data_IF_763279534299
#
_entry.id   IF_763279534299
#
_cell.length_a   1.000
_cell.length_b   1.000
_cell.length_c   1.000
_cell.angle_alpha   90.00
_cell.angle_beta   90.00
_cell.angle_gamma   90.00
#
_symmetry.space_group_name_H-M   'P 1'
#
loop_
_entity.id
_entity.type
_entity.pdbx_description
1 polymer ?
#
# COMPACT_ATOMS: atom_id res chain seq x y z
N UNK A 1 1.81 -39.39 -4.92
CA UNK A 1 2.61 -37.98 -5.84
C UNK A 1 2.42 -37.17 -4.65
N UNK A 2 3.31 -36.47 -5.26
CA UNK A 2 4.00 -35.15 -4.03
C UNK A 2 2.81 -34.15 -4.14
N UNK A 3 3.14 -33.44 -2.67
CA UNK A 3 2.85 -32.28 -2.12
C UNK A 3 0.84 -31.64 -2.05
N UNK A 4 0.93 -31.73 -1.13
CA UNK A 4 0.32 -31.02 -0.25
C UNK A 4 0.88 -29.63 -0.12
N UNK A 5 -0.26 -28.14 -0.90
CA UNK A 5 -0.44 -27.21 -0.46
C UNK A 5 -1.90 -26.85 -0.99
N UNK A 6 -2.26 -27.16 0.39
CA UNK A 6 -3.88 -26.82 1.04
C UNK A 6 -3.52 -25.17 1.48
N UNK A 7 -2.83 -24.60 1.20
CA UNK A 7 -2.77 -23.31 1.71
C UNK A 7 -4.54 -22.78 1.80
N UNK A 8 -5.74 -22.89 3.13
CA UNK A 8 -6.23 -21.96 3.25
C UNK A 8 -5.80 -20.95 3.77
N UNK A 9 -5.98 -19.81 2.59
CA UNK A 9 -5.61 -18.33 3.66
C UNK A 9 -6.62 -18.44 3.74
N UNK A 10 -7.07 -18.11 5.04
CA UNK A 10 -8.63 -17.54 5.57
C UNK A 10 -9.29 -16.83 5.10
N UNK A 11 -10.29 -16.66 5.12
CA UNK A 11 -11.73 -15.57 4.71
C UNK A 11 -11.12 -14.28 4.80
N UNK A 12 -10.42 -13.33 4.01
CA UNK A 12 -10.00 -12.10 4.61
C UNK A 12 -10.94 -11.63 3.06
N UNK A 13 -11.24 -10.82 4.06
CA UNK A 13 -12.71 -9.78 3.16
C UNK A 13 -11.58 -8.94 2.35
N UNK A 14 -12.50 -8.72 1.56
CA UNK A 14 -11.09 -7.64 0.06
C UNK A 14 -11.18 -6.57 1.16
N UNK A 15 -10.11 -5.76 0.68
CA UNK A 15 -10.05 -4.35 1.32
C UNK A 15 -9.81 -3.72 0.00
N UNK A 16 -9.90 -2.43 0.04
CA UNK A 16 -9.63 -1.02 -0.79
C UNK A 16 -9.45 -0.38 -0.05
N UNK A 17 -8.52 0.28 -0.72
CA UNK A 17 -7.94 1.87 -0.51
C UNK A 17 -8.14 2.64 -1.18
N UNK A 18 -7.54 3.82 -1.19
CA UNK A 18 -7.95 4.92 -1.53
C UNK A 18 -6.38 5.32 -1.86
N UNK A 19 -5.65 5.74 -3.09
CA UNK A 19 -4.10 5.96 -3.16
C UNK A 19 -3.79 6.85 -4.08
N UNK A 20 -3.44 7.66 -3.24
CA UNK A 20 -3.06 9.51 -3.81
C UNK A 20 -1.54 9.40 -3.84
N UNK A 21 -1.55 9.19 -5.67
CA UNK A 21 -0.28 8.97 -6.33
C UNK A 21 0.47 10.28 -5.92
N UNK A 22 0.02 10.95 -6.54
CA UNK A 22 0.92 12.39 -7.22
C UNK A 22 -0.72 13.30 -6.29
N UNK A 23 -0.21 14.94 -6.51
CA UNK A 23 -1.08 16.15 -5.70
C UNK A 23 -2.77 16.16 -6.08
N UNK A 24 -2.55 15.33 -7.78
CA UNK A 24 -3.89 15.41 -8.34
C UNK A 24 -4.42 14.22 -8.61
N UNK A 25 -3.64 12.97 -8.54
CA UNK A 25 -4.16 12.11 -9.20
C UNK A 25 -4.42 11.00 -7.81
N UNK A 26 -5.61 10.23 -7.54
CA UNK A 26 -6.03 9.75 -6.59
C UNK A 26 -6.91 8.77 -7.65
N UNK A 27 -6.66 7.13 -6.74
CA UNK A 27 -6.91 6.12 -8.06
C UNK A 27 -7.22 4.83 -6.77
N UNK A 28 -8.50 4.30 -6.81
CA UNK A 28 -8.37 3.25 -6.11
C UNK A 28 -7.96 1.57 -6.40
N UNK A 29 -7.62 1.59 -5.25
CA UNK A 29 -6.61 0.26 -5.06
C UNK A 29 -7.49 -1.31 -4.68
N UNK A 30 -7.90 -1.90 -5.30
CA UNK A 30 -8.51 -2.85 -4.75
C UNK A 30 -7.42 -4.06 -4.11
N UNK A 31 -7.77 -4.33 -2.98
CA UNK A 31 -6.72 -6.31 -2.82
C UNK A 31 -7.69 -7.43 -2.61
N UNK A 32 -8.13 -8.42 -3.66
CA UNK A 32 -8.82 -9.21 -3.38
C UNK A 32 -8.93 -9.56 -1.74
N UNK A 33 -7.28 -10.30 -1.79
CA UNK A 33 -6.94 -11.36 -0.71
C UNK A 33 -6.86 -10.24 0.99
N UNK A 34 -7.47 -9.16 0.66
CA UNK A 34 -7.46 -8.03 1.64
C UNK A 34 -5.92 -7.79 1.95
N UNK A 35 -6.09 -6.78 3.05
CA UNK A 35 -5.06 -5.77 3.45
C UNK A 35 -3.47 -6.80 3.89
N UNK A 36 -2.37 -7.25 2.97
CA UNK A 36 -1.23 -7.78 3.27
C UNK A 36 -0.53 -7.79 4.67
N UNK A 37 -0.10 -8.69 5.00
CA UNK A 37 0.59 -8.69 6.82
C UNK A 37 1.70 -8.07 6.13
N UNK A 38 2.40 -7.73 5.48
CA UNK A 38 3.68 -7.36 4.92
C UNK A 38 3.46 -5.83 4.52
N UNK A 39 4.53 -4.53 4.62
CA UNK A 39 4.39 -3.60 4.31
C UNK A 39 5.01 -4.02 2.50
N UNK A 40 5.81 -4.76 2.35
CA UNK A 40 6.71 -5.10 1.26
C UNK A 40 5.90 -5.53 0.46
N UNK A 41 4.70 -6.27 0.59
CA UNK A 41 3.92 -7.09 -0.08
C UNK A 41 2.68 -6.11 -0.79
N UNK A 42 2.31 -5.18 0.16
CA UNK A 42 1.61 -3.95 -0.18
C UNK A 42 2.28 -3.04 -1.14
N UNK A 43 3.76 -2.81 -0.73
CA UNK A 43 4.40 -1.71 -1.85
C UNK A 43 4.56 -2.52 -2.83
N UNK A 44 5.03 -3.91 -3.62
CA UNK A 44 5.21 -4.54 -4.25
C UNK A 44 3.73 -4.50 -5.07
N UNK A 45 2.84 -4.74 -4.68
CA UNK A 45 0.83 -4.19 -5.07
C UNK A 45 0.88 -3.11 -5.76
N UNK A 46 0.87 -1.73 -5.10
CA UNK A 46 1.16 -0.91 -5.41
C UNK A 46 1.87 -0.11 -6.83
N UNK A 47 3.32 -1.02 -6.56
CA UNK A 47 3.89 -0.38 -7.88
C UNK A 47 3.72 -1.76 -8.86
N UNK A 48 2.93 -2.50 -8.70
CA UNK A 48 2.33 -3.19 -9.51
C UNK A 48 0.93 -3.33 -10.67
N UNK A 49 0.07 -2.27 -9.47
CA UNK A 49 -1.33 -2.20 -9.71
C UNK A 49 -0.73 -0.69 -10.90
N UNK A 50 -0.17 0.45 -10.00
CA UNK A 50 0.26 1.69 -10.93
C UNK A 50 1.14 1.58 -11.55
N UNK A 51 1.96 0.69 -12.24
CA UNK A 51 3.45 0.86 -12.80
C UNK A 51 4.50 1.84 -12.21
N UNK A 52 4.14 1.75 -10.69
CA UNK A 52 5.23 2.81 -10.10
C UNK A 52 6.56 1.89 -9.76
N UNK A 53 7.95 3.07 -10.63
CA UNK A 53 9.33 2.20 -10.18
C UNK A 53 10.12 2.93 -9.52
N UNK A 54 11.29 2.20 -8.79
CA UNK A 54 12.12 3.16 -7.88
C UNK A 54 12.03 2.96 -6.65
N UNK A 55 12.28 3.68 -5.59
CA UNK A 55 12.02 3.45 -4.15
C UNK A 55 11.00 4.50 -3.82
N UNK A 56 10.54 4.34 -2.59
CA UNK A 56 8.89 4.69 -2.68
C UNK A 56 8.59 4.36 -1.15
N UNK A 57 7.96 5.21 -0.74
CA UNK A 57 7.25 5.44 0.93
C UNK A 57 6.02 5.66 0.60
N UNK A 58 5.47 5.13 1.40
CA UNK A 58 3.85 5.25 1.56
C UNK A 58 3.34 5.54 3.13
N UNK A 59 2.29 7.00 3.09
CA UNK A 59 1.67 7.39 4.51
C UNK A 59 0.46 7.08 4.75
N UNK A 60 -0.17 7.10 5.49
CA UNK A 60 -1.65 6.71 5.45
C UNK A 60 -2.13 7.81 6.49
N UNK A 61 -3.39 8.23 5.80
CA UNK A 61 -4.45 9.40 6.64
C UNK A 61 -4.61 8.60 8.15
N UNK A 62 -4.55 9.31 9.00
CA UNK A 62 -5.01 9.32 10.16
C UNK A 62 -6.19 10.13 11.02
N UNK A 63 -7.10 9.59 11.00
CA UNK A 63 -8.24 10.43 11.37
C UNK A 63 -7.93 10.77 12.61
N UNK A 64 -7.57 10.34 13.36
CA UNK A 64 -7.59 11.28 14.92
C UNK A 64 -6.53 12.35 15.29
N UNK A 65 -5.82 12.30 14.18
CA UNK A 65 -4.67 13.44 13.81
C UNK A 65 -5.40 14.51 12.81
N UNK A 66 -6.70 14.89 12.92
CA UNK A 66 -7.00 15.59 11.91
C UNK A 66 -7.25 15.18 10.33
N UNK A 67 -7.05 14.20 9.95
CA UNK A 67 -6.49 13.51 8.76
C UNK A 67 -5.17 13.95 8.20
N UNK A 68 -4.54 14.52 9.21
CA UNK A 68 -3.03 14.41 8.57
C UNK A 68 -2.23 12.80 8.30
N UNK A 69 -1.45 13.24 7.15
CA UNK A 69 -0.63 11.63 6.76
C UNK A 69 0.57 11.77 7.64
N UNK A 70 0.58 9.92 8.18
CA UNK A 70 1.67 9.71 8.88
C UNK A 70 2.66 8.60 7.99
N UNK A 71 4.12 8.32 8.46
CA UNK A 71 4.59 7.02 7.57
C UNK A 71 3.94 5.86 8.19
N UNK A 72 3.26 5.30 7.61
CA UNK A 72 3.11 3.87 7.46
C UNK A 72 4.07 2.66 7.53
N UNK A 73 4.36 2.18 8.76
CA UNK A 73 5.18 1.19 9.00
C UNK A 73 4.87 -0.06 9.30
N UNK A 74 3.52 -0.19 9.53
CA UNK A 74 2.83 -1.72 9.43
C UNK A 74 1.45 -1.57 9.03
N UNK A 75 0.80 -2.47 8.35
CA UNK A 75 -0.02 -2.83 7.65
C UNK A 75 -1.39 -3.23 8.57
N UNK A 76 -0.78 -3.15 9.37
CA UNK A 76 -2.01 -3.49 10.62
C UNK A 76 -2.66 -1.89 10.98
N UNK A 77 -2.09 -0.82 10.43
CA UNK A 77 -2.51 1.02 11.06
C UNK A 77 -3.50 1.01 9.70
N UNK A 78 -3.79 0.21 8.35
CA UNK A 78 -4.25 0.62 7.40
C UNK A 78 -5.54 -0.45 7.97
N UNK A 79 -6.96 0.32 7.16
CA UNK A 79 -8.44 -0.38 7.51
C UNK A 79 -8.99 -0.33 6.11
N UNK A 80 -10.13 -0.80 5.86
CA UNK A 80 -10.82 -0.95 4.70
C UNK A 80 -11.29 0.18 4.38
N UNK A 81 -11.29 1.21 3.28
CA UNK A 81 -11.61 2.30 3.07
C UNK A 81 -10.51 3.26 3.19
N UNK A 82 -9.46 2.88 4.09
CA UNK A 82 -8.15 3.59 4.27
C UNK A 82 -8.22 4.53 3.13
N UNK A 83 -7.20 5.74 3.42
CA UNK A 83 -5.96 6.78 2.40
C UNK A 83 -4.61 6.89 2.24
N UNK A 84 -4.12 6.49 1.88
CA UNK A 84 -2.38 5.92 1.29
C UNK A 84 -2.13 7.32 0.71
N UNK A 85 -1.16 8.21 0.91
CA UNK A 85 -0.36 8.76 0.03
C UNK A 85 0.91 8.30 -0.62
N UNK A 86 1.10 7.93 -2.16
CA UNK A 86 2.50 7.32 -1.86
C UNK A 86 3.36 8.46 -2.11
N UNK A 87 5.08 8.68 -1.84
CA UNK A 87 5.49 9.58 -1.32
C UNK A 87 6.75 8.95 -2.16
N UNK A 88 6.84 9.81 -3.38
CA UNK A 88 8.41 8.95 -4.33
C UNK A 88 9.89 9.26 -3.94
N UNK A 89 10.02 8.36 -3.47
CA UNK A 89 12.08 8.87 -2.85
C UNK A 89 12.82 9.07 -3.93
N UNK A 90 12.56 10.49 -4.38
CA UNK A 90 13.01 11.23 -5.67
C UNK A 90 14.61 11.05 -5.31
N UNK A 91 15.45 10.30 -5.98
CA UNK A 91 17.19 9.89 -5.95
C UNK A 91 17.52 11.04 -6.43
N UNK A 92 17.75 12.10 -5.75
CA UNK A 92 18.77 13.06 -5.71
C UNK A 92 19.75 13.04 -5.68
N UNK A 93 20.42 12.12 -7.06
CA UNK A 93 21.43 11.76 -7.36
C UNK A 93 21.97 13.65 -8.01
N UNK A 94 22.30 14.04 -7.03
CA UNK A 94 22.91 14.83 -7.42
C UNK A 94 24.82 14.66 -7.65
N UNK A 95 24.58 14.53 -9.28
CA UNK A 95 26.30 13.79 -9.85
C UNK A 95 26.70 15.75 -9.46
N UNK A 96 28.05 15.74 -8.59
CA UNK A 96 28.97 16.73 -8.79
C UNK A 96 29.56 16.85 -10.26
#
# INVERSE_FOLDING_TARGET
MLNSQQTATTGSTPARLKVILKEINVEELTIPDGIPNSLDDLLRKIKSTFGLEGDMRVQYMEPDFGNDFFNLNSTTELQDLGTIKVIHQQTNQQCH
#
